data_IF_469781688159
#
_entry.id   IF_469781688159
#
_cell.length_a   1.000
_cell.length_b   1.000
_cell.length_c   1.000
_cell.angle_alpha   90.00
_cell.angle_beta   90.00
_cell.angle_gamma   90.00
#
_symmetry.space_group_name_H-M   'P 1'
#
loop_
_entity.id
_entity.type
_entity.pdbx_description
1 polymer ?
#
# COMPACT_ATOMS: atom_id res chain seq x y z
N UNK A 1 -6.05 -10.13 -6.99
CA UNK A 1 -6.14 -9.78 -8.26
C UNK A 1 -4.51 -9.06 -8.68
N UNK A 2 -4.54 -7.97 -8.11
CA UNK A 2 -3.36 -6.54 -8.24
C UNK A 2 -2.01 -7.44 -8.95
N UNK A 3 -1.54 -8.13 -7.66
CA UNK A 3 -0.36 -9.25 -7.86
C UNK A 3 -0.45 -10.23 -9.26
N UNK A 4 -1.43 -10.71 -9.58
CA UNK A 4 -1.34 -11.48 -11.14
C UNK A 4 -1.21 -10.39 -11.94
N UNK A 5 -2.05 -9.12 -11.83
CA UNK A 5 -2.09 -8.44 -13.10
C UNK A 5 -0.46 -7.87 -13.45
N UNK A 6 0.58 -7.61 -12.09
CA UNK A 6 1.58 -7.54 -12.28
C UNK A 6 2.78 -8.47 -13.18
N UNK A 7 2.39 -9.27 -12.13
CA UNK A 7 3.23 -10.95 -12.98
C UNK A 7 3.19 -11.05 -14.45
N UNK A 8 1.92 -10.46 -14.87
CA UNK A 8 1.51 -10.71 -16.26
C UNK A 8 2.03 -9.79 -17.22
N UNK A 9 1.97 -8.38 -16.00
CA UNK A 9 2.58 -7.19 -17.14
C UNK A 9 3.88 -7.08 -17.24
N UNK A 10 5.07 -7.43 -16.06
CA UNK A 10 6.06 -7.54 -16.00
C UNK A 10 6.90 -8.88 -16.78
N UNK A 11 6.17 -9.87 -16.64
CA UNK A 11 7.10 -11.29 -16.94
C UNK A 11 6.41 -11.96 -18.29
N UNK A 12 5.06 -11.58 -18.89
CA UNK A 12 3.97 -12.19 -19.63
C UNK A 12 3.38 -13.73 -18.98
N UNK A 13 3.89 -14.45 -17.96
CA UNK A 13 3.10 -15.37 -17.64
C UNK A 13 2.06 -15.37 -16.57
N UNK A 14 1.47 -16.86 -16.79
CA UNK A 14 0.37 -17.14 -16.50
C UNK A 14 0.11 -17.98 -15.61
N UNK A 15 -0.79 -17.75 -14.58
CA UNK A 15 -0.89 -19.03 -13.51
C UNK A 15 -1.65 -19.96 -14.19
N UNK A 16 -1.02 -21.34 -14.00
CA UNK A 16 -1.46 -22.47 -14.48
C UNK A 16 -0.79 -22.95 -15.33
N UNK A 17 -0.08 -22.10 -15.91
CA UNK A 17 0.53 -22.75 -17.49
C UNK A 17 1.77 -22.20 -17.06
N UNK A 18 2.70 -21.22 -16.54
CA UNK A 18 3.99 -20.60 -16.25
C UNK A 18 4.35 -21.07 -15.06
N UNK A 19 3.44 -20.61 -13.87
CA UNK A 19 3.89 -20.95 -12.50
C UNK A 19 2.37 -21.94 -11.77
N UNK A 20 2.90 -22.60 -10.99
CA UNK A 20 1.60 -23.21 -10.00
C UNK A 20 0.95 -21.45 -8.90
N UNK A 21 -0.30 -21.62 -8.80
CA UNK A 21 -0.86 -20.50 -8.15
C UNK A 21 -1.37 -21.28 -6.44
N UNK A 22 -0.57 -20.39 -5.67
CA UNK A 22 -0.47 -20.94 -3.99
C UNK A 22 -1.38 -19.66 -3.58
N UNK A 23 -2.58 -19.90 -3.30
CA UNK A 23 -3.49 -19.04 -2.36
C UNK A 23 -3.55 -19.40 -0.81
N UNK A 24 -3.21 -18.42 -0.20
CA UNK A 24 -3.27 -18.32 1.14
C UNK A 24 -3.34 -17.29 1.93
N UNK A 25 -3.92 -16.97 2.66
CA UNK A 25 -3.76 -16.37 4.09
C UNK A 25 -3.14 -15.73 4.53
N UNK A 26 -2.72 -14.45 5.28
CA UNK A 26 -0.65 -13.76 5.33
C UNK A 26 -0.31 -14.77 6.49
N UNK A 27 -0.87 -15.57 7.10
CA UNK A 27 -0.12 -16.28 7.96
C UNK A 27 0.33 -17.26 7.88
N UNK A 28 -0.46 -18.39 7.60
CA UNK A 28 -0.38 -19.55 6.68
C UNK A 28 1.22 -19.53 5.52
N UNK A 29 0.47 -18.29 4.52
CA UNK A 29 1.37 -18.17 3.81
C UNK A 29 2.85 -17.79 3.94
N UNK A 30 3.16 -17.17 4.97
CA UNK A 30 4.93 -17.08 5.71
C UNK A 30 4.85 -17.71 6.49
N UNK A 31 4.27 -19.01 6.87
CA UNK A 31 5.04 -20.31 7.74
C UNK A 31 4.71 -20.92 5.74
N UNK A 32 4.50 -21.17 5.40
CA UNK A 32 4.52 -21.77 3.98
C UNK A 32 5.62 -21.66 3.12
N UNK A 33 6.30 -20.26 2.88
CA UNK A 33 6.77 -19.92 2.64
C UNK A 33 8.49 -20.24 3.54
N UNK A 34 8.67 -20.34 4.40
CA UNK A 34 9.44 -20.61 5.50
C UNK A 34 10.04 -21.87 5.44
N UNK A 35 8.87 -23.09 5.19
CA UNK A 35 9.11 -24.25 5.14
C UNK A 35 9.29 -24.59 3.82
N UNK A 36 9.58 -23.56 2.62
CA UNK A 36 9.50 -23.92 1.34
C UNK A 36 8.71 -25.02 0.29
N UNK A 37 7.38 -24.59 0.47
CA UNK A 37 6.25 -24.99 0.03
C UNK A 37 6.21 -24.40 -1.35
N UNK A 38 6.96 -23.35 -1.54
CA UNK A 38 6.63 -22.17 -2.90
C UNK A 38 7.95 -21.26 -2.67
N UNK A 39 8.78 -20.86 -4.26
CA UNK A 39 9.61 -20.00 -4.24
C UNK A 39 9.07 -18.79 -3.85
N UNK A 40 7.92 -18.19 -4.42
CA UNK A 40 7.82 -17.05 -4.59
C UNK A 40 6.81 -16.37 -3.58
N UNK A 41 7.08 -15.05 -2.51
CA UNK A 41 5.87 -14.45 -1.96
C UNK A 41 5.57 -13.24 -2.27
N UNK A 42 4.57 -12.80 -2.88
CA UNK A 42 3.43 -11.43 -2.63
C UNK A 42 2.85 -11.23 -2.14
N UNK A 43 3.08 -10.35 -0.65
CA UNK A 43 2.89 -10.18 0.02
C UNK A 43 1.90 -8.70 0.05
N UNK A 44 1.47 -7.99 0.38
CA UNK A 44 1.38 -6.64 0.78
C UNK A 44 1.76 -6.49 1.86
N UNK A 45 2.51 -5.78 2.37
CA UNK A 45 3.39 -4.91 3.70
C UNK A 45 4.12 -3.30 3.41
N UNK A 46 4.47 -3.23 5.14
CA UNK A 46 5.04 -2.00 5.17
C UNK A 46 6.96 -2.08 4.80
N UNK A 47 7.32 -1.01 4.40
CA UNK A 47 8.73 -1.42 3.98
C UNK A 47 9.29 -0.26 4.91
N UNK A 48 10.83 -1.12 5.65
CA UNK A 48 10.72 -2.38 5.90
C UNK A 48 9.84 -3.43 7.04
N UNK A 49 9.43 -4.50 6.17
CA UNK A 49 8.26 -5.17 6.42
C UNK A 49 8.55 -5.87 7.73
N UNK A 50 8.70 -6.14 9.21
CA UNK A 50 8.59 -7.14 10.44
C UNK A 50 8.95 -8.81 9.84
N UNK A 51 7.72 -8.85 8.94
CA UNK A 51 7.79 -10.28 8.53
C UNK A 51 8.62 -10.73 7.56
N UNK A 52 9.12 -10.05 6.98
CA UNK A 52 10.15 -10.29 6.02
C UNK A 52 11.59 -10.06 6.66
N UNK A 53 12.04 -9.17 7.54
CA UNK A 53 13.18 -9.46 8.48
C UNK A 53 13.40 -10.46 9.30
N UNK A 54 12.37 -11.11 10.11
CA UNK A 54 12.15 -12.45 10.44
C UNK A 54 12.61 -13.35 10.01
N UNK A 55 12.27 -13.39 8.42
CA UNK A 55 12.58 -14.66 7.61
C UNK A 55 13.92 -14.05 7.56
N UNK A 56 14.36 -13.28 6.76
CA UNK A 56 16.00 -12.79 6.84
C UNK A 56 16.60 -12.86 7.65
N UNK A 57 16.32 -13.02 9.24
CA UNK A 57 17.13 -13.66 9.88
C UNK A 57 17.69 -15.14 9.90
N UNK A 58 16.97 -16.23 8.80
CA UNK A 58 17.07 -16.96 9.00
C UNK A 58 17.47 -17.93 8.01
N UNK A 59 17.79 -17.11 6.41
CA UNK A 59 17.16 -17.64 5.10
C UNK A 59 17.77 -15.99 4.40
N UNK A 60 18.77 -16.49 2.87
CA UNK A 60 18.28 -15.62 2.43
C UNK A 60 17.58 -15.13 1.48
N UNK A 61 17.13 -13.88 1.16
CA UNK A 61 15.87 -13.72 0.66
C UNK A 61 16.36 -12.84 -0.54
N UNK A 62 16.04 -12.66 -1.80
CA UNK A 62 15.60 -11.68 -2.92
C UNK A 62 14.14 -10.64 -2.81
N UNK A 63 14.19 -9.81 -2.47
CA UNK A 63 12.81 -8.87 -3.82
C UNK A 63 13.16 -8.54 -4.54
N UNK A 64 12.02 -9.11 -5.42
CA UNK A 64 11.79 -8.76 -7.08
C UNK A 64 11.14 -7.94 -7.18
N UNK A 65 12.15 -6.68 -7.54
CA UNK A 65 11.06 -5.41 -8.26
C UNK A 65 10.46 -5.25 -9.19
N UNK A 66 9.21 -3.90 -9.86
CA UNK A 66 9.23 -3.76 -10.65
C UNK A 66 10.47 -3.25 -11.41
N UNK A 67 9.66 -3.16 -12.91
CA UNK A 67 10.72 -2.16 -13.74
C UNK A 67 9.57 -1.07 -14.55
N UNK A 68 9.39 0.21 -14.20
CA UNK A 68 8.11 1.30 -14.30
C UNK A 68 8.01 1.41 -15.96
N UNK A 69 8.88 1.24 -17.03
CA UNK A 69 8.64 1.37 -18.32
C UNK A 69 7.45 -0.16 -18.88
N UNK A 70 8.55 -1.47 -18.11
CA UNK A 70 7.30 -2.20 -18.66
C UNK A 70 6.18 -2.25 -17.75
N UNK A 71 5.82 -1.69 -16.89
CA UNK A 71 4.58 -0.97 -16.04
C UNK A 71 3.80 -0.11 -17.02
N UNK A 72 4.08 0.77 -16.84
CA UNK A 72 3.92 1.79 -18.38
C UNK A 72 3.51 0.83 -19.62
N UNK A 73 3.85 0.51 -20.50
CA UNK A 73 3.76 -0.49 -21.41
C UNK A 73 2.61 -1.54 -21.49
N UNK A 74 2.79 -2.05 -20.20
CA UNK A 74 1.13 -3.02 -20.14
C UNK A 74 -0.04 -2.62 -19.96
N UNK A 75 -0.82 -2.65 -20.19
CA UNK A 75 -1.95 -1.98 -20.27
C UNK A 75 -2.52 -1.71 -18.60
N UNK A 76 -2.45 -3.03 -17.97
CA UNK A 76 -2.99 -3.91 -17.19
C UNK A 76 -1.94 -3.34 -15.67
N UNK A 77 -1.14 -3.33 -15.75
CA UNK A 77 -0.16 -2.75 -14.47
C UNK A 77 0.03 -0.89 -14.95
N UNK A 78 -0.82 -0.47 -16.15
CA UNK A 78 -0.43 1.08 -16.19
C UNK A 78 -1.65 1.47 -15.57
N UNK A 79 -2.93 1.00 -16.17
CA UNK A 79 -4.29 0.98 -14.71
C UNK A 79 -3.75 0.85 -13.14
N UNK A 80 -2.69 -0.22 -13.07
CA UNK A 80 -2.39 0.27 -11.22
C UNK A 80 -1.50 1.25 -11.23
N UNK A 81 -0.88 1.72 -11.79
CA UNK A 81 0.03 3.38 -11.86
C UNK A 81 -1.07 4.19 -12.10
N UNK A 82 -1.83 4.31 -13.05
CA UNK A 82 -2.70 5.75 -12.87
C UNK A 82 -3.95 5.56 -11.81
N UNK A 83 -3.88 4.53 -10.94
CA UNK A 83 -4.60 5.15 -9.55
C UNK A 83 -3.93 5.76 -8.57
N UNK A 84 -4.48 6.66 -8.22
CA UNK A 84 -4.02 8.01 -7.47
C UNK A 84 -3.31 7.32 -6.01
N UNK A 85 -3.79 6.21 -5.64
CA UNK A 85 -3.43 5.54 -4.30
C UNK A 85 -2.25 4.94 -4.76
N UNK A 86 -1.32 5.12 -5.88
CA UNK A 86 -0.32 4.16 -6.17
C UNK A 86 0.93 4.63 -6.38
N UNK A 87 1.81 4.65 -6.15
CA UNK A 87 2.98 5.38 -6.36
C UNK A 87 3.94 3.92 -6.21
N UNK A 88 5.35 4.27 -7.04
CA UNK A 88 6.34 3.52 -6.53
C UNK A 88 7.74 4.27 -5.86
N UNK A 89 8.10 3.06 -4.97
CA UNK A 89 8.81 3.17 -4.07
C UNK A 89 10.44 2.73 -4.03
N UNK A 90 11.19 2.90 -3.82
CA UNK A 90 12.58 2.27 -3.93
C UNK A 90 12.94 1.28 -2.75
N UNK A 91 13.07 0.41 -2.31
CA UNK A 91 13.71 -0.22 -1.62
C UNK A 91 15.40 -0.41 -1.63
N UNK A 92 16.27 0.05 -0.93
CA UNK A 92 17.01 -0.02 -0.67
C UNK A 92 18.16 -1.65 -0.68
N UNK A 93 19.02 -2.05 -1.16
CA UNK A 93 19.53 -3.49 -1.21
C UNK A 93 19.63 -3.76 0.40
N UNK A 94 19.93 -3.01 1.05
CA UNK A 94 20.51 -3.80 2.53
C UNK A 94 18.99 -3.22 3.58
N UNK A 95 17.47 -3.37 3.14
CA UNK A 95 16.46 -3.09 4.15
C UNK A 95 15.84 -3.86 5.05
N UNK A 96 16.65 -5.63 4.59
CA UNK A 96 16.38 -6.21 4.86
C UNK A 96 17.79 -7.19 6.24
N UNK A 97 19.26 -6.55 5.87
CA UNK A 97 20.20 -6.69 6.66
C UNK A 97 21.09 -7.53 5.10
N UNK A 98 22.20 -8.31 5.90
CA UNK A 98 22.96 -9.02 5.35
C UNK A 98 22.33 -10.15 4.22
N UNK A 99 21.23 -10.87 4.65
CA UNK A 99 20.53 -12.26 3.88
C UNK A 99 20.19 -11.34 3.07
N UNK A 100 20.12 -9.80 2.15
CA UNK A 100 18.58 -9.59 1.26
C UNK A 100 20.08 -9.77 0.39
N UNK A 101 20.38 -10.31 -0.98
CA UNK A 101 20.37 -10.48 -1.74
C UNK A 101 20.58 -9.73 -2.85
N UNK A 102 19.79 -8.58 -2.83
CA UNK A 102 19.92 -7.68 -4.02
C UNK A 102 21.07 -6.42 -3.89
N UNK A 103 21.76 -6.42 -5.17
CA UNK A 103 23.04 -5.50 -4.91
C UNK A 103 22.27 -4.07 -5.31
N UNK A 104 21.42 -3.91 -5.80
CA UNK A 104 21.36 -2.62 -6.17
C UNK A 104 19.52 -2.45 -5.54
N UNK A 105 19.30 -1.06 -5.58
CA UNK A 105 17.88 -0.79 -5.18
C UNK A 105 16.84 -1.06 -6.28
N UNK A 106 15.31 -2.03 -5.45
CA UNK A 106 14.29 -2.04 -6.29
C UNK A 106 13.40 -1.56 -6.12
N UNK A 107 12.54 -1.32 -7.41
CA UNK A 107 11.04 -0.87 -7.09
C UNK A 107 9.87 -1.19 -6.51
N UNK A 108 9.12 -1.19 -5.71
CA UNK A 108 7.74 -1.52 -5.41
C UNK A 108 6.94 -0.85 -5.54
N UNK A 109 5.69 -1.07 -6.07
CA UNK A 109 4.60 -0.52 -5.71
C UNK A 109 4.22 -0.34 -4.64
N UNK A 110 3.73 0.69 -4.02
CA UNK A 110 3.27 1.42 -2.93
C UNK A 110 1.94 1.54 -2.72
N UNK A 111 1.02 1.45 -2.34
CA UNK A 111 -0.47 1.20 -1.97
C UNK A 111 -0.66 2.24 -1.16
N UNK A 112 -1.08 3.60 -0.94
CA UNK A 112 -1.49 4.04 0.14
C UNK A 112 -2.76 3.67 0.82
N UNK A 113 -2.82 3.76 2.11
CA UNK A 113 -4.04 3.32 2.53
C UNK A 113 -5.00 4.69 3.63
N UNK A 114 -6.24 4.57 3.06
CA UNK A 114 -7.17 5.31 3.89
C UNK A 114 -8.34 4.92 4.29
N UNK A 115 -9.04 5.50 5.51
CA UNK A 115 -10.07 5.39 6.16
C UNK A 115 -11.38 5.67 4.93
N UNK A 116 -12.07 5.44 5.02
CA UNK A 116 -13.18 5.61 4.43
C UNK A 116 -14.74 4.83 5.14
N UNK A 117 -15.24 5.81 4.37
CA UNK A 117 -16.79 6.09 5.47
C UNK A 117 -18.07 6.20 4.32
N UNK A 118 -19.45 5.75 4.80
CA UNK A 118 -20.27 5.89 3.82
C UNK A 118 -20.91 7.78 3.05
N UNK A 119 -20.59 7.12 1.76
CA UNK A 119 -21.25 8.59 1.25
C UNK A 119 -22.56 9.30 2.29
N UNK A 120 -23.81 8.77 2.17
CA UNK A 120 -24.49 9.31 3.42
C UNK A 120 -24.73 8.94 4.45
N UNK A 121 -22.91 9.15 5.49
CA UNK A 121 -23.41 9.65 7.07
C UNK A 121 -23.36 10.77 7.38
N UNK A 122 -24.38 10.92 8.37
CA UNK A 122 -24.38 12.12 8.89
C UNK A 122 -22.70 13.36 9.23
N UNK A 123 -22.79 14.36 8.33
CA UNK A 123 -21.36 14.94 8.64
C UNK A 123 -21.16 15.78 9.49
N UNK A 124 -21.82 15.68 10.44
CA UNK A 124 -21.76 15.87 12.35
C UNK A 124 -20.98 14.60 12.84
N UNK A 125 -21.24 13.61 12.58
CA UNK A 125 -20.91 12.43 13.10
C UNK A 125 -19.77 11.91 12.32
N UNK A 126 -19.25 12.11 11.24
CA UNK A 126 -17.68 12.00 10.25
C UNK A 126 -16.91 12.82 10.67
N UNK A 127 -17.40 14.67 10.90
CA UNK A 127 -16.05 15.63 11.50
C UNK A 127 -15.85 14.95 13.36
N UNK A 128 -16.73 14.50 13.92
CA UNK A 128 -16.66 14.23 15.26
C UNK A 128 -15.75 12.76 15.49
N UNK A 129 -16.32 11.77 14.66
CA UNK A 129 -15.18 10.59 14.35
C UNK A 129 -13.64 11.18 13.84
N UNK A 130 -13.39 11.92 12.63
CA UNK A 130 -12.05 12.63 11.83
C UNK A 130 -11.55 13.40 13.15
N UNK A 131 -11.82 13.65 14.04
CA UNK A 131 -11.83 15.05 14.97
C UNK A 131 -10.92 13.73 16.30
N UNK A 132 -11.60 13.39 16.29
CA UNK A 132 -11.41 12.23 17.65
C UNK A 132 -10.33 11.48 17.58
N UNK A 133 -10.19 11.05 16.14
CA UNK A 133 -8.67 10.35 15.71
C UNK A 133 -7.89 10.96 15.45
N UNK A 134 -7.78 12.30 15.37
CA UNK A 134 -6.13 13.09 14.74
C UNK A 134 -6.43 13.70 16.53
N UNK A 135 -7.33 14.36 16.95
CA UNK A 135 -6.69 14.81 18.26
C UNK A 135 -6.92 13.63 19.46
N UNK A 136 -6.38 12.43 19.14
CA UNK A 136 -5.96 11.30 19.91
C UNK A 136 -4.83 10.72 19.28
N UNK A 137 -4.00 11.22 18.13
CA UNK A 137 -3.00 10.15 16.85
C UNK A 137 -2.13 9.96 18.12
N UNK A 138 -1.74 10.27 18.83
CA UNK A 138 -0.63 9.89 20.18
C UNK A 138 -0.73 8.39 20.44
N UNK A 139 -2.15 8.12 20.40
CA UNK A 139 -2.25 6.50 20.90
C UNK A 139 -1.89 5.73 19.88
N UNK A 140 -2.13 6.18 18.03
CA UNK A 140 -1.58 5.21 17.46
C UNK A 140 -0.23 5.62 16.98
N UNK A 141 0.52 6.67 17.30
CA UNK A 141 1.79 6.72 16.77
C UNK A 141 2.35 5.62 17.70
N UNK A 142 2.03 5.42 19.53
CA UNK A 142 2.20 4.49 20.09
C UNK A 142 2.47 3.15 19.80
N UNK A 143 1.58 2.66 18.95
CA UNK A 143 1.61 1.21 18.47
C UNK A 143 2.71 0.76 17.72
N UNK A 144 3.59 1.57 16.94
CA UNK A 144 4.82 1.21 15.78
C UNK A 144 5.72 2.66 15.81
N UNK A 145 7.18 2.33 15.89
CA UNK A 145 7.76 3.70 15.33
C UNK A 145 7.53 4.49 13.50
N UNK A 146 7.12 3.58 12.92
CA UNK A 146 6.64 4.21 11.74
C UNK A 146 5.14 4.91 11.62
N UNK A 147 4.82 4.85 12.63
CA UNK A 147 2.95 5.46 12.57
C UNK A 147 3.12 6.74 12.62
N UNK A 148 4.19 7.65 13.41
CA UNK A 148 4.22 8.90 13.26
C UNK A 148 5.18 9.61 11.86
N UNK A 149 5.59 8.66 11.17
CA UNK A 149 5.89 9.42 9.74
C UNK A 149 5.12 8.78 8.83
N UNK A 150 4.30 7.90 9.26
CA UNK A 150 3.36 7.57 7.94
C UNK A 150 1.53 8.12 8.37
N UNK A 151 1.50 8.52 9.30
CA UNK A 151 -0.25 8.86 9.71
C UNK A 151 0.34 10.13 10.26
N UNK A 152 0.07 11.27 9.34
CA UNK A 152 0.34 12.64 9.70
C UNK A 152 -0.80 13.52 8.77
N UNK A 153 -1.09 14.19 9.87
CA UNK A 153 -2.09 15.64 8.94
C UNK A 153 -1.86 15.98 7.78
N UNK A 154 -0.31 15.74 7.21
CA UNK A 154 0.50 16.87 6.41
C UNK A 154 0.04 15.47 4.91
N UNK A 155 -0.04 14.39 5.75
CA UNK A 155 -0.32 13.26 4.52
C UNK A 155 -1.34 12.43 4.42
N UNK A 156 -2.23 13.58 5.16
CA UNK A 156 -4.01 12.98 5.47
C UNK A 156 -4.54 13.46 4.09
N UNK A 157 -3.94 14.21 3.27
CA UNK A 157 -4.67 14.86 1.75
C UNK A 157 -4.59 14.23 0.94
N UNK A 158 -4.03 13.05 0.78
CA UNK A 158 -3.96 12.35 -0.91
C UNK A 158 -4.86 11.74 -1.73
N UNK A 159 -4.70 12.51 -2.96
CA UNK A 159 -5.90 12.44 -3.83
C UNK A 159 -6.44 10.70 -3.73
N UNK A 160 -7.96 10.76 -3.55
CA UNK A 160 -8.30 9.59 -3.46
C UNK A 160 -9.94 9.29 -4.27
N UNK A 161 -10.11 8.40 -4.99
CA UNK A 161 -11.04 8.53 -6.54
C UNK A 161 -12.80 8.74 -5.94
N UNK A 162 -12.77 8.84 -4.89
CA UNK A 162 -13.97 8.76 -4.68
C UNK A 162 -14.57 10.44 -4.00
N UNK A 163 -13.38 11.22 -3.09
CA UNK A 163 -13.48 12.66 -3.27
C UNK A 163 -13.39 12.27 -1.34
N UNK A 164 -13.86 13.59 -0.42
CA UNK A 164 -13.39 13.51 0.72
C UNK A 164 -15.17 13.84 1.00
N UNK A 165 -15.24 13.04 2.30
CA UNK A 165 -16.77 12.95 3.13
C UNK A 165 -16.75 14.99 3.76
N UNK A 166 -18.18 15.68 3.42
CA UNK A 166 -18.23 16.61 3.98
C UNK A 166 -17.90 16.98 5.59
N UNK A 167 -18.24 15.91 6.57
CA UNK A 167 -17.30 16.13 7.30
C UNK A 167 -15.93 16.25 7.55
N UNK A 168 -15.11 15.05 7.30
CA UNK A 168 -14.04 15.27 7.18
C UNK A 168 -13.02 16.54 6.69
N UNK A 169 -13.62 16.86 5.41
CA UNK A 169 -13.37 18.10 5.00
C UNK A 169 -13.68 19.21 5.78
N UNK A 170 -15.02 19.44 6.74
CA UNK A 170 -14.73 20.76 7.63
C UNK A 170 -13.79 20.70 8.67
N UNK A 171 -13.29 19.38 9.07
CA UNK A 171 -12.33 19.20 10.21
C UNK A 171 -10.89 19.74 9.60
N UNK A 172 -10.12 19.11 7.80
CA UNK A 172 -9.50 19.34 7.93
C UNK A 172 -9.24 21.08 7.33
N UNK A 173 -10.44 21.64 6.76
CA UNK A 173 -10.22 22.95 6.32
C UNK A 173 -10.15 23.96 7.67
N UNK A 174 -10.64 23.66 9.05
CA UNK A 174 -10.79 24.19 10.24
C UNK A 174 -8.88 24.08 10.90
N UNK A 175 -8.44 23.06 10.38
CA UNK A 175 -7.18 22.75 10.62
C UNK A 175 -6.29 23.61 9.68
N UNK A 176 -6.82 23.97 8.28
CA UNK A 176 -5.86 24.97 7.89
C UNK A 176 -5.19 24.28 6.73
N UNK A 177 -5.51 22.94 6.34
CA UNK A 177 -4.77 22.24 5.33
C UNK A 177 -5.72 22.85 4.38
N UNK A 178 -4.46 22.82 2.80
CA UNK A 178 -4.61 22.77 1.44
C UNK A 178 -5.75 21.66 1.35
N UNK A 179 -7.19 21.94 0.51
CA UNK A 179 -7.61 20.72 -0.27
C UNK A 179 -7.41 20.61 -1.60
N UNK A 180 -6.79 19.63 -1.54
CA UNK A 180 -6.47 19.32 -3.04
C UNK A 180 -7.78 19.41 -4.11
N UNK A 181 -7.71 19.93 -5.44
CA UNK A 181 -8.86 19.90 -6.36
C UNK A 181 -9.29 18.84 -6.80
N UNK A 182 -8.88 17.49 -6.75
CA UNK A 182 -8.87 16.27 -6.70
C UNK A 182 -10.27 16.13 -5.99
N UNK A 183 -10.55 16.67 -5.06
CA UNK A 183 -11.30 15.92 -4.05
C UNK A 183 -12.66 17.13 -4.57
N UNK A 184 -12.52 17.92 -4.88
CA UNK A 184 -13.81 18.87 -5.37
C UNK A 184 -14.52 18.77 -6.64
N UNK A 185 -16.21 18.33 -6.24
CA UNK A 185 -17.14 18.19 -7.07
C UNK A 185 -17.41 16.73 -7.73
N UNK A 186 -16.43 15.53 -7.00
CA UNK A 186 -16.52 14.33 -7.48
C UNK A 186 -17.66 13.20 -6.62
N UNK A 187 -18.90 13.32 -7.61
CA UNK A 187 -19.82 12.38 -6.79
C UNK A 187 -19.06 10.88 -7.20
N UNK A 188 -19.58 9.77 -5.64
CA UNK A 188 -18.88 8.83 -5.70
C UNK A 188 -19.07 7.74 -7.53
N UNK A 189 -18.07 7.25 -7.58
CA UNK A 189 -17.61 6.63 -8.74
C UNK A 189 -18.04 5.01 -8.02
N UNK A 190 -19.36 4.60 -8.71
CA UNK A 190 -19.79 2.77 -8.71
C UNK A 190 -18.63 2.47 -8.42
N UNK A 191 -18.00 1.41 -7.52
CA UNK A 191 -17.39 0.34 -7.47
C UNK A 191 -17.87 -1.02 -8.17
#
# INVERSE_FOLDING_TARGET
>A
QQNLITVKGQTGYEPGKDFELVKLNWGPAIQAFQDRKYDVMMLPGITPDPRIQQIALTSKIRVIGVDEAQMMADPGTKRILANPMNSLTDLAPDAYGANQMNTTPVKLVDPKVALAVRADMDADVVYAMTKAFWENIEEAHALAPWMSSAVSLDEALFPIPNGIHPGALRYYKEKGLTIPDAFVGKKRVPQ
#
